data_IF_516103480692
#
_entry.id   IF_516103480692
#
_cell.length_a   1.000
_cell.length_b   1.000
_cell.length_c   1.000
_cell.angle_alpha   90.00
_cell.angle_beta   90.00
_cell.angle_gamma   90.00
#
_symmetry.space_group_name_H-M   'P 1'
#
loop_
_entity.id
_entity.type
_entity.pdbx_description
1 polymer ?
#
# COMPACT_ATOMS: atom_id res chain seq x y z
N UNK A 1 5.19 13.56 11.30
CA UNK A 1 6.42 13.28 11.78
C UNK A 1 6.44 11.74 12.79
N UNK A 2 5.90 11.16 13.37
CA UNK A 2 5.73 9.98 14.17
C UNK A 2 5.98 8.98 14.07
N UNK A 3 5.65 8.33 12.59
CA UNK A 3 5.28 7.07 12.58
C UNK A 3 6.91 6.17 12.28
N UNK A 4 8.10 6.60 11.67
CA UNK A 4 9.35 6.34 11.66
C UNK A 4 10.44 5.97 12.95
N UNK A 5 10.16 6.90 13.62
CA UNK A 5 10.74 7.27 15.20
C UNK A 5 10.61 6.40 15.88
N UNK A 6 8.90 5.87 16.18
CA UNK A 6 8.69 4.79 16.76
C UNK A 6 8.94 3.44 16.72
N UNK A 7 8.53 3.28 15.33
CA UNK A 7 9.20 2.11 14.61
C UNK A 7 10.52 1.88 15.10
N UNK A 8 11.58 2.66 14.99
CA UNK A 8 12.95 2.56 15.46
C UNK A 8 13.07 2.59 17.04
N UNK A 9 12.25 2.71 17.74
CA UNK A 9 12.52 2.44 19.50
C UNK A 9 11.66 1.55 19.82
N UNK A 10 10.72 0.59 18.43
CA UNK A 10 10.31 -0.49 18.84
C UNK A 10 11.47 -1.72 18.44
N UNK A 11 11.95 -0.98 17.24
CA UNK A 11 12.69 -2.18 17.15
C UNK A 11 14.30 -2.11 17.87
N UNK A 12 14.71 -1.38 18.24
CA UNK A 12 15.86 -1.27 19.44
C UNK A 12 15.33 -2.28 20.95
N UNK A 13 14.33 -2.46 20.93
CA UNK A 13 13.24 -3.23 22.30
C UNK A 13 13.11 -4.62 21.67
N UNK A 14 12.88 -4.85 20.59
CA UNK A 14 12.68 -6.61 20.21
C UNK A 14 14.18 -7.07 20.07
N UNK A 15 13.66 -8.18 20.99
CA UNK A 15 14.76 -9.08 21.67
C UNK A 15 14.70 -10.62 20.96
N UNK A 16 13.34 -11.08 20.54
CA UNK A 16 13.06 -12.22 19.33
C UNK A 16 12.76 -11.87 17.98
N UNK A 17 13.60 -12.58 16.98
CA UNK A 17 13.01 -12.22 15.56
C UNK A 17 11.91 -11.89 14.90
N UNK A 18 10.68 -12.36 15.90
CA UNK A 18 9.14 -12.44 15.67
C UNK A 18 8.78 -10.98 16.38
N UNK A 19 9.33 -10.27 17.53
CA UNK A 19 9.19 -9.26 17.22
C UNK A 19 10.23 -8.29 16.58
N UNK A 20 10.60 -8.35 15.67
CA UNK A 20 11.80 -7.78 14.58
C UNK A 20 10.88 -7.62 13.52
N UNK A 21 9.87 -8.99 13.33
CA UNK A 21 9.35 -8.92 12.28
C UNK A 21 7.98 -8.50 12.28
N UNK A 22 7.59 -8.60 13.22
CA UNK A 22 5.95 -7.16 13.65
C UNK A 22 6.54 -5.92 13.17
N UNK A 23 7.50 -5.42 14.03
CA UNK A 23 7.97 -4.00 14.05
C UNK A 23 8.04 -3.66 12.48
N UNK A 24 8.97 -4.36 11.32
CA UNK A 24 9.02 -4.67 10.11
C UNK A 24 7.84 -4.35 9.70
N UNK A 25 6.73 -5.01 9.71
CA UNK A 25 5.10 -4.88 9.11
C UNK A 25 4.56 -3.48 9.49
N UNK A 26 4.93 -3.30 10.78
CA UNK A 26 4.32 -2.08 10.89
C UNK A 26 4.92 -0.54 10.58
N UNK A 27 6.11 -0.71 10.23
CA UNK A 27 6.55 0.00 9.71
C UNK A 27 6.55 0.36 7.68
N UNK A 28 6.47 -0.88 7.75
CA UNK A 28 6.29 -1.23 6.05
C UNK A 28 4.86 -0.98 5.73
N UNK A 29 3.84 -0.88 6.44
CA UNK A 29 1.94 -0.54 6.78
C UNK A 29 2.11 0.79 6.62
N UNK A 30 2.92 1.69 7.33
CA UNK A 30 3.13 3.17 7.33
C UNK A 30 3.73 3.67 6.30
N UNK A 31 4.02 3.24 5.25
CA UNK A 31 4.90 3.25 3.98
C UNK A 31 4.41 2.84 2.92
N UNK A 32 3.17 2.07 2.64
CA UNK A 32 2.98 1.40 1.60
C UNK A 32 1.39 1.98 1.71
N UNK A 33 1.01 3.58 1.05
CA UNK A 33 -0.59 4.15 0.44
C UNK A 33 -0.13 3.92 -1.30
N UNK A 34 -1.63 3.31 -1.53
CA UNK A 34 -1.90 3.14 -2.84
C UNK A 34 -2.49 4.51 -3.25
N UNK A 35 -2.25 5.38 -4.09
CA UNK A 35 -2.93 6.86 -4.72
C UNK A 35 -2.66 6.83 -5.83
N UNK A 36 -3.59 6.78 -6.37
CA UNK A 36 -3.82 6.71 -7.95
C UNK A 36 -5.27 7.85 -8.15
N UNK A 37 -4.71 8.64 -9.22
CA UNK A 37 -5.83 9.76 -9.29
C UNK A 37 -5.50 9.49 -10.91
N UNK A 38 -7.15 9.35 -11.41
CA UNK A 38 -7.34 9.62 -12.88
C UNK A 38 -8.07 10.93 -13.17
N UNK A 39 -7.07 12.10 -14.21
CA UNK A 39 -7.67 13.23 -14.10
C UNK A 39 -7.78 13.11 -15.55
N UNK A 40 -8.70 14.28 -16.00
CA UNK A 40 -8.89 15.19 -17.53
C UNK A 40 -8.42 16.32 -17.77
N UNK A 41 -7.83 16.53 -18.55
CA UNK A 41 -7.28 17.84 -18.69
C UNK A 41 -7.55 18.61 -20.13
N UNK A 42 -7.87 19.44 -19.90
CA UNK A 42 -8.20 20.47 -21.60
C UNK A 42 -10.10 20.44 -21.92
N UNK A 43 -10.63 20.16 -20.53
CA UNK A 43 -12.48 20.71 -20.71
C UNK A 43 -12.75 20.57 -19.29
N UNK A 44 -14.06 20.09 -19.06
CA UNK A 44 -14.14 20.00 -17.72
C UNK A 44 -13.24 19.99 -16.72
N UNK A 45 -12.84 20.41 -16.00
CA UNK A 45 -11.66 19.79 -15.00
C UNK A 45 -12.75 19.03 -13.99
N UNK A 46 -11.73 17.53 -13.75
CA UNK A 46 -12.37 17.00 -13.09
C UNK A 46 -11.41 15.64 -12.82
N UNK A 47 -11.49 14.97 -11.62
CA UNK A 47 -10.65 13.72 -11.15
C UNK A 47 -11.29 12.56 -10.69
N UNK A 48 -10.57 11.53 -10.44
CA UNK A 48 -11.26 10.44 -9.88
C UNK A 48 -9.88 10.19 -8.99
N UNK A 49 -9.80 9.89 -7.65
CA UNK A 49 -8.48 9.18 -6.91
C UNK A 49 -9.48 8.40 -6.04
N UNK A 50 -8.31 7.61 -5.76
CA UNK A 50 -8.61 6.19 -5.07
C UNK A 50 -7.35 6.29 -4.37
N UNK A 51 -7.62 6.28 -3.16
CA UNK A 51 -6.00 6.22 -1.94
C UNK A 51 -6.32 5.03 -1.02
N UNK A 52 -5.46 3.97 -1.17
CA UNK A 52 -6.06 2.17 -0.40
C UNK A 52 -4.43 2.88 0.72
N UNK A 53 -5.39 2.63 2.27
CA UNK A 53 -4.09 1.58 2.93
C UNK A 53 -4.08 0.56 2.61
N UNK A 54 -2.98 -0.10 2.33
CA UNK A 54 -3.16 -1.19 2.04
C UNK A 54 -2.97 -2.43 3.08
N UNK A 55 -2.36 -2.25 4.00
CA UNK A 55 -2.62 -2.91 5.47
C UNK A 55 -3.47 -2.67 6.00
N UNK A 56 -4.30 -1.58 6.44
CA UNK A 56 -5.52 -1.76 6.87
C UNK A 56 -6.78 -1.78 5.52
N UNK A 57 -6.80 -2.56 4.65
CA UNK A 57 -7.58 -2.53 3.27
C UNK A 57 -8.40 -1.58 3.65
N UNK A 58 -7.78 -0.24 4.14
CA UNK A 58 -9.07 1.06 4.01
C UNK A 58 -8.80 1.80 2.40
N UNK A 59 -9.96 2.31 1.76
CA UNK A 59 -10.59 2.53 1.09
C UNK A 59 -10.72 4.11 0.59
N UNK A 60 -10.63 4.88 0.63
CA UNK A 60 -11.07 6.03 0.10
C UNK A 60 -11.01 6.51 -1.78
N UNK A 61 -12.21 6.86 -1.88
CA UNK A 61 -12.43 7.64 -3.11
C UNK A 61 -12.98 8.77 -2.96
N UNK A 62 -12.42 10.05 -3.71
CA UNK A 62 -12.70 11.34 -4.00
C UNK A 62 -13.22 11.60 -5.20
N UNK A 63 -14.32 11.44 -6.04
CA UNK A 63 -14.81 11.35 -7.60
C UNK A 63 -15.58 12.89 -7.63
N UNK A 64 -15.48 13.45 -8.71
CA UNK A 64 -15.74 14.53 -9.28
C UNK A 64 -17.21 14.37 -9.35
N UNK A 65 -17.84 15.43 -9.39
CA UNK A 65 -19.54 15.10 -9.62
C UNK A 65 -19.79 14.52 -10.85
N UNK A 66 -19.77 15.15 -11.56
CA UNK A 66 -19.15 15.00 -13.51
C UNK A 66 -18.94 13.72 -13.75
N UNK A 67 -17.54 12.40 -13.25
CA UNK A 67 -17.61 11.13 -13.45
C UNK A 67 -18.82 10.62 -12.85
N UNK A 68 -19.81 11.03 -11.87
CA UNK A 68 -21.27 10.41 -11.37
C UNK A 68 -22.19 10.02 -12.70
N UNK A 69 -22.29 11.05 -13.10
CA UNK A 69 -23.54 11.24 -14.32
C UNK A 69 -23.52 11.60 -15.32
N UNK A 70 -21.94 11.55 -15.69
CA UNK A 70 -21.98 11.94 -17.28
C UNK A 70 -21.78 10.27 -18.09
N UNK A 71 -22.11 10.00 -18.98
CA UNK A 71 -22.23 8.88 -19.93
C UNK A 71 -20.48 8.86 -20.34
N UNK A 72 -19.66 10.15 -21.24
CA UNK A 72 -18.89 10.87 -21.63
C UNK A 72 -17.87 10.24 -20.75
N UNK A 73 -17.64 10.32 -19.18
CA UNK A 73 -16.52 10.11 -18.29
C UNK A 73 -16.59 8.38 -18.20
N UNK A 74 -17.82 7.58 -18.53
CA UNK A 74 -17.82 6.47 -18.41
C UNK A 74 -16.27 5.42 -18.47
N UNK A 75 -15.89 5.38 -19.69
CA UNK A 75 -14.70 4.56 -19.94
C UNK A 75 -13.38 5.09 -19.18
N UNK A 76 -13.62 6.34 -18.67
CA UNK A 76 -12.61 6.76 -17.66
C UNK A 76 -12.87 6.09 -16.34
N UNK A 77 -14.13 5.97 -15.42
CA UNK A 77 -14.43 4.85 -14.70
C UNK A 77 -14.09 3.73 -14.09
N UNK A 78 -14.01 3.02 -15.79
CA UNK A 78 -13.66 1.88 -16.07
C UNK A 78 -12.18 1.65 -16.09
N UNK A 79 -11.59 2.63 -17.23
CA UNK A 79 -10.31 2.60 -16.86
C UNK A 79 -9.18 2.71 -15.34
N UNK A 80 -10.22 3.83 -14.66
CA UNK A 80 -9.45 3.82 -13.23
C UNK A 80 -9.38 2.66 -12.60
N UNK A 81 -10.81 2.20 -12.67
CA UNK A 81 -11.34 0.83 -11.60
C UNK A 81 -9.85 -0.69 -11.84
N UNK A 82 -9.69 -0.22 -13.49
CA UNK A 82 -8.94 -1.53 -13.72
C UNK A 82 -6.79 -0.80 -13.42
N UNK A 83 -6.86 0.46 -13.35
CA UNK A 83 -5.43 0.63 -12.77
C UNK A 83 -5.20 0.73 -11.12
N UNK A 84 -6.25 0.34 -10.56
CA UNK A 84 -6.78 0.21 -9.15
C UNK A 84 -6.64 -1.32 -9.09
N UNK A 85 -6.91 -1.82 -9.86
CA UNK A 85 -7.24 -3.56 -9.54
C UNK A 85 -5.54 -3.81 -9.84
N UNK A 86 -4.74 -3.44 -11.07
CA UNK A 86 -3.80 -3.82 -11.30
C UNK A 86 -2.40 -3.52 -10.44
N UNK A 87 -2.54 -2.25 -9.80
CA UNK A 87 -2.17 -1.73 -9.04
C UNK A 87 -2.04 -2.57 -7.35
N UNK A 88 -3.11 -2.64 -6.94
CA UNK A 88 -3.54 -3.49 -5.83
C UNK A 88 -2.64 -5.47 -6.33
N UNK A 89 -2.68 -5.69 -7.42
CA UNK A 89 -1.96 -6.87 -7.74
C UNK A 89 -0.39 -6.94 -7.43
N UNK A 90 -0.10 -5.65 -7.49
CA UNK A 90 1.20 -5.60 -8.36
C UNK A 90 1.55 -5.22 -6.53
N UNK A 91 1.13 -4.44 -5.77
CA UNK A 91 1.35 -4.37 -4.11
C UNK A 91 1.70 -5.90 -3.50
N UNK A 92 0.62 -6.79 -4.23
CA UNK A 92 0.33 -7.70 -2.74
C UNK A 92 1.63 -8.63 -3.64
N UNK A 93 1.71 -8.80 -4.93
CA UNK A 93 3.19 -9.55 -5.53
C UNK A 93 4.70 -8.81 -4.63
N UNK A 94 4.34 -7.61 -4.54
CA UNK A 94 5.64 -6.80 -3.54
C UNK A 94 6.26 -7.41 -2.14
N UNK A 95 4.24 -7.39 -1.14
CA UNK A 95 4.17 -7.96 -0.26
C UNK A 95 4.86 -8.82 0.26
N UNK A 96 4.22 -9.92 -0.79
CA UNK A 96 4.88 -11.10 -0.72
C UNK A 96 6.29 -11.79 -0.91
N UNK A 97 7.27 -11.15 -1.73
CA UNK A 97 7.96 -10.84 -2.10
C UNK A 97 9.06 -10.46 -0.69
N UNK A 98 8.97 -9.26 0.06
CA UNK A 98 8.96 -8.44 1.43
C UNK A 98 8.69 -9.46 2.34
N UNK A 99 7.72 -10.77 2.59
CA UNK A 99 7.60 -11.23 3.19
C UNK A 99 8.47 -12.59 3.24
N UNK A 100 8.60 -13.02 1.82
CA UNK A 100 9.43 -14.16 1.56
C UNK A 100 10.96 -13.82 1.96
N UNK A 101 11.40 -12.64 1.46
CA UNK A 101 12.90 -11.89 1.92
C UNK A 101 13.01 -11.87 3.25
N UNK A 102 11.78 -11.31 4.11
CA UNK A 102 11.88 -12.01 5.60
C UNK A 102 11.89 -13.20 6.40
N UNK A 103 11.27 -13.92 5.74
CA UNK A 103 11.54 -15.56 5.70
C UNK A 103 12.66 -15.89 5.96
N UNK A 104 13.26 -15.70 5.19
CA UNK A 104 15.04 -16.16 4.91
C UNK A 104 16.13 -15.63 5.40
N UNK A 105 15.87 -14.24 5.92
CA UNK A 105 16.49 -13.51 6.18
C UNK A 105 16.38 -13.75 8.04
N UNK A 106 15.47 -14.05 8.54
CA UNK A 106 14.90 -14.90 9.87
C UNK A 106 15.59 -16.04 10.00
N UNK A 107 15.47 -17.03 9.08
CA UNK A 107 15.83 -18.08 8.87
C UNK A 107 17.82 -18.26 8.73
N UNK A 108 18.02 -17.25 8.63
CA UNK A 108 19.65 -17.10 8.57
C UNK A 108 20.32 -16.72 9.91
N UNK A 109 19.22 -16.08 10.55
CA UNK A 109 19.63 -15.21 12.28
C UNK A 109 19.26 -16.29 12.89
N UNK A 110 18.10 -17.42 12.90
CA UNK A 110 18.24 -18.52 14.06
C UNK A 110 19.92 -19.12 13.73
N UNK A 111 20.36 -19.64 14.91
CA UNK A 111 21.45 -20.49 14.76
C UNK A 111 20.75 -21.59 14.42
N UNK A 112 22.05 -22.17 13.56
CA UNK A 112 21.83 -23.41 13.46
C UNK A 112 22.36 -24.55 14.32
N UNK A 113 21.18 -24.46 15.33
CA UNK A 113 21.41 -25.34 16.24
C UNK A 113 22.21 -27.17 15.30
N UNK A 114 23.41 -27.09 15.90
CA UNK A 114 24.31 -28.35 15.55
C UNK A 114 24.51 -29.64 14.43
#
# INVERSE_FOLDING_TARGET
MSTVEEAKKKLRKAEEGKDVWEVIKEAISNLICLKIETKVIGGTDGSIITEIDLLQADRKNEIHINFLKDPVFAPLRDFHTEQVKLAEQDIQKKLEFLQNMANVLVGWIKPVEE
#
